data_IF_514829736537
#
_entry.id   IF_514829736537
#
_cell.length_a   1.000
_cell.length_b   1.000
_cell.length_c   1.000
_cell.angle_alpha   90.00
_cell.angle_beta   90.00
_cell.angle_gamma   90.00
#
_symmetry.space_group_name_H-M   'P 1'
#
loop_
_entity.id
_entity.type
_entity.pdbx_description
1 polymer ?
#
# COMPACT_ATOMS: atom_id res chain seq x y z
N UNK A 1 -13.53 -15.69 -48.34
CA UNK A 1 -14.77 -14.76 -47.71
C UNK A 1 -14.02 -14.73 -46.60
N UNK A 2 -13.60 -13.69 -45.68
CA UNK A 2 -12.84 -13.36 -44.72
C UNK A 2 -13.97 -13.39 -44.09
N UNK A 3 -14.40 -13.99 -42.91
CA UNK A 3 -15.51 -13.86 -41.87
C UNK A 3 -14.85 -12.52 -41.03
N UNK A 4 -15.72 -11.58 -41.48
CA UNK A 4 -15.43 -10.14 -39.74
C UNK A 4 -15.60 -10.97 -38.94
N UNK A 5 -14.43 -10.57 -38.28
CA UNK A 5 -14.70 -11.22 -36.66
C UNK A 5 -15.93 -10.49 -36.04
N UNK A 6 -17.19 -10.69 -35.59
CA UNK A 6 -17.80 -10.30 -34.46
C UNK A 6 -17.00 -9.53 -33.02
N UNK A 7 -16.85 -8.65 -33.47
CA UNK A 7 -16.90 -7.92 -32.11
C UNK A 7 -17.32 -7.78 -30.58
N UNK A 8 -17.08 -8.59 -29.58
CA UNK A 8 -18.05 -8.66 -28.38
C UNK A 8 -18.75 -6.88 -28.26
N UNK A 9 -19.74 -7.08 -27.84
CA UNK A 9 -20.82 -6.16 -27.46
C UNK A 9 -20.63 -5.53 -25.94
N UNK A 10 -20.14 -4.47 -25.48
CA UNK A 10 -19.63 -3.66 -24.67
C UNK A 10 -20.91 -3.59 -23.69
N UNK A 11 -21.55 -4.35 -22.95
CA UNK A 11 -22.82 -4.81 -22.26
C UNK A 11 -22.45 -3.82 -20.95
N UNK A 12 -23.45 -3.25 -20.17
CA UNK A 12 -23.23 -2.77 -18.83
C UNK A 12 -21.63 -4.11 -18.11
N UNK A 13 -22.54 -5.07 -17.56
CA UNK A 13 -21.43 -5.66 -16.99
C UNK A 13 -19.95 -5.44 -17.49
N UNK A 14 -19.54 -6.47 -18.74
CA UNK A 14 -18.72 -5.82 -19.53
C UNK A 14 -17.87 -4.85 -19.62
N UNK A 15 -18.53 -3.47 -19.54
CA UNK A 15 -18.06 -1.96 -18.69
C UNK A 15 -17.85 -2.05 -18.04
N UNK A 16 -18.46 -2.56 -16.80
CA UNK A 16 -17.78 -2.40 -15.45
C UNK A 16 -16.72 -2.89 -15.33
N UNK A 17 -16.43 -4.41 -16.02
CA UNK A 17 -15.78 -5.43 -15.49
C UNK A 17 -13.83 -4.93 -16.20
N UNK A 18 -13.87 -4.31 -17.74
CA UNK A 18 -12.85 -3.60 -18.07
C UNK A 18 -12.26 -2.48 -17.53
N UNK A 19 -13.51 -1.14 -17.17
CA UNK A 19 -13.38 -0.27 -16.72
C UNK A 19 -12.62 -0.31 -15.40
N UNK A 20 -13.01 -1.49 -14.35
CA UNK A 20 -12.04 -1.72 -13.49
C UNK A 20 -10.82 -1.86 -13.19
N UNK A 21 -10.98 -2.98 -14.64
CA UNK A 21 -9.20 -3.61 -14.88
C UNK A 21 -8.55 -2.18 -15.40
N UNK A 22 -8.95 -1.28 -16.51
CA UNK A 22 -8.43 -0.37 -16.43
C UNK A 22 -7.87 1.07 -15.69
N UNK A 23 -8.86 1.02 -14.61
CA UNK A 23 -8.63 1.90 -13.57
C UNK A 23 -7.95 1.80 -12.13
N UNK A 24 -8.18 0.56 -11.86
CA UNK A 24 -7.46 -0.21 -10.78
C UNK A 24 -5.82 -0.94 -11.09
N UNK A 25 -5.79 -0.95 -12.73
CA UNK A 25 -4.19 -1.81 -13.32
C UNK A 25 -4.20 -3.45 -12.62
N UNK A 26 -5.23 -3.62 -12.46
CA UNK A 26 -5.57 -5.02 -12.49
C UNK A 26 -6.03 -6.11 -13.57
N UNK A 27 -5.71 -7.58 -12.96
CA UNK A 27 -6.02 -8.61 -14.35
C UNK A 27 -7.10 -8.75 -12.81
N UNK A 28 -8.47 -8.95 -13.33
CA UNK A 28 -9.32 -9.37 -12.12
C UNK A 28 -9.21 -11.15 -12.29
N UNK A 29 -9.29 -11.29 -13.54
CA UNK A 29 -9.05 -13.04 -13.55
C UNK A 29 -7.96 -13.62 -12.49
N UNK A 30 -6.73 -12.95 -12.72
CA UNK A 30 -5.58 -13.63 -12.35
C UNK A 30 -5.54 -12.66 -10.54
N UNK A 31 -6.30 -11.43 -10.42
CA UNK A 31 -5.46 -11.33 -9.37
C UNK A 31 -4.55 -10.15 -9.11
N UNK A 32 -3.89 -10.45 -10.55
CA UNK A 32 -2.33 -9.95 -10.63
C UNK A 32 -2.24 -7.86 -10.89
N UNK A 33 -1.14 -7.30 -11.02
CA UNK A 33 -1.33 -6.11 -11.10
C UNK A 33 -0.87 -5.98 -12.70
N UNK A 34 -2.03 -5.51 -13.64
CA UNK A 34 -1.62 -5.36 -15.11
C UNK A 34 -2.12 -4.19 -15.51
N UNK A 35 -0.96 -3.17 -16.02
CA UNK A 35 -1.49 -2.00 -16.52
C UNK A 35 -2.18 -1.88 -17.47
N UNK A 36 -3.33 -2.33 -17.78
CA UNK A 36 -3.33 -2.19 -19.33
C UNK A 36 -3.89 -0.80 -20.18
N UNK A 37 -3.24 -1.28 -21.37
CA UNK A 37 -3.59 0.48 -22.45
C UNK A 37 -5.08 0.30 -22.83
N UNK A 38 -5.29 0.56 -23.95
CA UNK A 38 -6.78 0.55 -24.06
C UNK A 38 -6.62 -0.21 -25.20
N UNK A 39 -5.86 -0.48 -25.85
CA UNK A 39 -5.66 -1.33 -26.91
C UNK A 39 -5.59 -2.63 -26.45
N UNK A 40 -4.56 -3.38 -25.40
CA UNK A 40 -4.96 -4.18 -24.72
C UNK A 40 -6.09 -4.72 -24.16
N UNK A 41 -7.21 -3.91 -23.43
CA UNK A 41 -8.36 -4.22 -23.21
C UNK A 41 -8.96 -4.51 -24.84
N UNK A 42 -9.04 -3.90 -25.76
CA UNK A 42 -9.32 -4.00 -27.09
C UNK A 42 -9.61 -5.64 -27.21
N UNK A 43 -7.88 -5.70 -27.52
CA UNK A 43 -7.23 -7.07 -28.18
C UNK A 43 -7.74 -8.25 -26.99
N UNK A 44 -7.58 -7.96 -25.90
CA UNK A 44 -8.10 -8.80 -24.56
C UNK A 44 -9.49 -9.56 -24.40
N UNK A 45 -10.56 -8.40 -24.84
CA UNK A 45 -12.26 -8.93 -24.85
C UNK A 45 -12.90 -8.37 -26.07
N UNK A 46 -11.96 -8.32 -27.52
CA UNK A 46 -12.04 -8.28 -28.98
C UNK A 46 -13.60 -7.29 -28.99
N UNK A 47 -12.86 -5.89 -28.34
CA UNK A 47 -14.27 -4.81 -28.17
C UNK A 47 -13.86 -4.26 -29.64
N UNK A 48 -14.44 -3.32 -30.37
CA UNK A 48 -14.52 -2.55 -31.03
C UNK A 48 -14.50 -1.11 -30.46
N UNK A 49 -13.02 -0.77 -31.18
CA UNK A 49 -12.06 0.37 -31.23
C UNK A 49 -13.29 1.75 -29.99
N UNK A 50 -13.80 2.02 -31.08
CA UNK A 50 -14.88 3.31 -31.28
C UNK A 50 -15.53 3.15 -30.19
N UNK A 51 -16.01 2.14 -30.16
CA UNK A 51 -16.84 1.79 -28.73
C UNK A 51 -16.40 1.89 -27.09
N UNK A 52 -14.85 1.05 -27.30
CA UNK A 52 -14.41 1.68 -25.94
C UNK A 52 -13.72 2.85 -25.87
N UNK A 53 -13.27 3.55 -26.61
CA UNK A 53 -12.76 4.53 -26.68
C UNK A 53 -14.03 5.74 -25.96
N UNK A 54 -14.96 5.53 -26.61
CA UNK A 54 -16.31 6.49 -26.19
C UNK A 54 -16.92 6.45 -24.95
N UNK A 55 -16.94 4.95 -24.49
CA UNK A 55 -17.16 4.75 -23.70
C UNK A 55 -16.41 5.35 -22.33
N UNK A 56 -14.93 5.14 -22.58
CA UNK A 56 -13.60 5.49 -21.43
C UNK A 56 -13.78 7.43 -21.06
N UNK A 57 -13.91 7.78 -22.58
CA UNK A 57 -14.07 9.18 -22.76
C UNK A 57 -15.53 10.21 -22.00
N UNK A 58 -16.29 9.20 -22.44
CA UNK A 58 -17.89 9.54 -21.42
C UNK A 58 -17.62 9.37 -19.88
N UNK A 59 -17.21 8.72 -19.24
CA UNK A 59 -16.63 8.17 -17.79
C UNK A 59 -15.53 8.49 -17.66
N UNK A 60 -14.87 9.14 -18.59
CA UNK A 60 -13.87 9.73 -17.75
C UNK A 60 -12.41 8.56 -17.58
N UNK A 61 -12.11 7.99 -17.99
CA UNK A 61 -11.54 6.28 -17.21
C UNK A 61 -10.07 6.55 -16.93
N UNK A 62 -9.33 7.61 -18.19
CA UNK A 62 -7.95 8.24 -17.38
C UNK A 62 -7.86 9.09 -15.92
N UNK A 63 -8.95 9.90 -15.91
CA UNK A 63 -8.88 10.65 -14.85
C UNK A 63 -9.20 10.21 -13.67
N UNK A 64 -10.15 8.86 -13.70
CA UNK A 64 -10.11 7.87 -12.54
C UNK A 64 -9.11 7.21 -12.30
N UNK A 65 -8.55 6.80 -13.41
CA UNK A 65 -7.13 5.49 -13.20
C UNK A 65 -6.31 6.48 -12.47
N UNK A 66 -5.87 7.61 -12.78
CA UNK A 66 -5.02 9.00 -12.03
C UNK A 66 -5.62 9.35 -10.56
N UNK A 67 -6.56 9.15 -10.19
CA UNK A 67 -7.15 9.50 -8.73
C UNK A 67 -7.30 8.35 -8.27
N UNK A 68 -7.08 7.09 -8.61
CA UNK A 68 -7.31 5.54 -8.08
C UNK A 68 -6.00 5.39 -7.51
N UNK A 69 -4.97 6.18 -8.51
CA UNK A 69 -3.32 5.93 -8.12
C UNK A 69 -3.06 7.02 -7.33
N UNK A 70 -3.07 7.98 -7.13
CA UNK A 70 -3.26 8.84 -6.57
C UNK A 70 -3.70 8.45 -5.10
N UNK A 71 -4.64 8.45 -4.58
CA UNK A 71 -5.18 7.53 -3.35
C UNK A 71 -4.72 6.59 -2.65
N UNK A 72 -4.46 5.51 -3.70
CA UNK A 72 -3.46 4.53 -3.28
C UNK A 72 -2.00 4.82 -2.66
N UNK A 73 -1.95 5.67 -3.62
CA UNK A 73 -0.33 6.42 -2.76
C UNK A 73 -0.38 6.63 -1.99
N UNK A 74 -1.07 7.76 -1.48
CA UNK A 74 -1.75 8.47 -0.34
C UNK A 74 -1.92 7.19 0.86
N UNK A 75 -2.22 6.21 0.71
CA UNK A 75 -2.86 5.23 1.92
C UNK A 75 -1.49 4.45 1.92
N UNK A 76 -0.46 4.68 0.99
CA UNK A 76 0.46 3.63 1.18
C UNK A 76 1.75 4.66 1.89
N UNK A 77 1.74 5.65 1.91
CA UNK A 77 2.42 6.63 2.43
C UNK A 77 1.55 6.75 3.99
N UNK A 78 0.63 6.79 4.56
CA UNK A 78 -0.08 6.83 5.61
C UNK A 78 -0.16 5.76 6.56
N UNK A 79 -0.06 4.02 5.75
CA UNK A 79 0.59 3.35 6.39
C UNK A 79 2.19 2.90 6.73
N UNK A 80 2.82 3.64 6.11
CA UNK A 80 4.41 3.69 6.09
C UNK A 80 4.66 4.56 7.83
N UNK A 81 3.79 6.06 6.95
CA UNK A 81 4.19 6.26 8.71
C UNK A 81 3.87 5.95 10.00
N UNK A 82 2.20 5.60 10.05
CA UNK A 82 1.80 4.80 10.90
C UNK A 82 2.97 4.00 11.55
N UNK A 83 3.51 2.89 10.66
CA UNK A 83 4.57 2.04 10.63
C UNK A 83 5.59 1.93 11.43
N UNK A 84 6.66 3.44 10.67
CA UNK A 84 7.69 4.18 11.51
C UNK A 84 7.36 4.54 12.94
N UNK A 85 6.10 5.27 13.01
CA UNK A 85 5.65 5.77 14.49
C UNK A 85 5.57 4.59 15.36
N UNK A 86 4.76 3.10 14.74
CA UNK A 86 5.27 2.16 15.53
C UNK A 86 6.01 1.73 16.11
N UNK A 87 7.07 1.54 14.85
CA UNK A 87 8.21 1.04 15.49
C UNK A 87 9.28 1.98 16.31
N UNK A 88 9.12 3.18 15.77
CA UNK A 88 9.76 3.80 16.88
C UNK A 88 9.36 3.64 18.23
N UNK A 89 8.09 3.65 18.64
CA UNK A 89 7.48 3.78 19.80
C UNK A 89 8.01 2.42 20.67
N UNK A 90 8.23 1.64 19.99
CA UNK A 90 9.01 0.18 20.44
C UNK A 90 10.51 0.08 20.58
N UNK A 91 10.89 1.31 20.25
CA UNK A 91 12.60 1.25 20.13
C UNK A 91 12.51 2.07 21.44
N UNK A 92 11.94 3.35 21.70
CA UNK A 92 11.83 4.12 22.95
C UNK A 92 11.45 3.37 24.43
N UNK A 93 10.20 2.48 23.97
CA UNK A 93 10.21 1.34 25.31
C UNK A 93 11.28 0.81 25.53
N UNK A 94 11.90 0.25 24.66
CA UNK A 94 13.15 -0.55 24.60
C UNK A 94 14.67 -0.09 25.12
N UNK A 95 14.42 1.15 24.64
CA UNK A 95 15.32 2.00 25.60
C UNK A 95 15.57 2.23 27.04
N UNK A 96 14.19 2.98 26.90
CA UNK A 96 13.46 3.34 28.42
C UNK A 96 14.24 2.36 29.45
N UNK A 97 13.68 0.81 29.30
CA UNK A 97 13.69 0.02 29.97
C UNK A 97 15.06 -0.36 30.41
N UNK A 98 16.22 -0.34 29.03
CA UNK A 98 17.23 -0.45 29.43
C UNK A 98 17.64 0.98 30.27
N UNK A 99 17.80 1.87 29.89
CA UNK A 99 18.36 2.98 30.68
C UNK A 99 17.83 2.45 32.38
N UNK A 100 16.43 2.04 32.45
CA UNK A 100 15.93 1.84 34.08
C UNK A 100 16.51 0.48 34.64
N UNK A 101 16.86 -0.40 33.70
CA UNK A 101 18.01 -0.91 34.03
C UNK A 101 19.43 -0.63 34.62
N UNK A 102 20.04 -0.03 33.72
CA UNK A 102 21.25 0.46 34.28
C UNK A 102 20.81 1.32 35.64
N UNK A 103 19.98 2.41 35.48
CA UNK A 103 19.89 2.85 36.55
C UNK A 103 20.11 2.01 37.92
N UNK A 104 19.03 1.53 38.11
CA UNK A 104 17.95 0.08 39.03
C UNK A 104 20.24 -0.28 39.13
N UNK A 105 21.22 -0.75 38.46
CA UNK A 105 22.45 -1.41 38.81
C UNK A 105 23.60 -0.33 39.47
N UNK A 106 23.21 0.75 39.15
CA UNK A 106 24.52 1.86 39.63
C UNK A 106 23.78 2.41 40.91
N UNK A 107 22.66 1.99 41.13
CA UNK A 107 21.88 2.33 42.58
C UNK A 107 22.06 1.30 43.36
N UNK A 108 22.11 0.21 42.86
CA UNK A 108 22.50 -0.65 43.94
C UNK A 108 23.97 -0.99 43.92
N UNK A 109 24.93 -0.52 43.16
CA UNK A 109 26.75 -0.23 43.30
C UNK A 109 27.16 0.75 44.48
N UNK A 110 26.24 1.83 44.26
CA UNK A 110 26.28 2.88 45.12
C UNK A 110 25.86 3.03 46.74
N UNK A 111 24.90 1.86 46.66
CA UNK A 111 24.68 1.64 47.76
C UNK A 111 25.50 0.44 48.64
N UNK A 112 25.66 -0.44 48.05
CA UNK A 112 27.25 -1.27 48.68
C UNK A 112 28.56 -0.31 48.74
N UNK A 113 28.73 0.54 48.40
CA UNK A 113 29.94 1.47 48.55
C UNK A 113 29.56 2.32 49.24
N UNK A 114 28.56 3.12 49.56
CA UNK A 114 28.21 3.16 50.69
C UNK A 114 28.58 2.59 52.36
N UNK A 115 27.62 1.32 52.01
CA UNK A 115 28.22 0.39 53.24
C UNK A 115 29.20 -0.01 53.70
N UNK A 116 30.09 -0.53 52.88
CA UNK A 116 31.52 -0.74 52.70
C UNK A 116 32.75 0.48 53.10
N UNK A 117 31.93 2.08 52.76
CA UNK A 117 32.43 3.24 53.53
C UNK A 117 32.02 3.37 54.96
N UNK A 118 31.13 2.98 55.50
CA UNK A 118 30.76 3.27 56.41
C UNK A 118 31.40 1.74 57.96
N UNK A 119 31.49 0.76 57.08
CA UNK A 119 31.95 0.13 57.91
C UNK A 119 33.87 0.51 58.14
N UNK A 120 34.45 0.93 57.15
CA UNK A 120 35.69 1.25 57.15
C UNK A 120 35.88 2.73 58.17
N UNK A 121 34.85 3.24 58.20
CA UNK A 121 34.61 4.22 59.14
C UNK A 121 34.97 4.01 61.02
N UNK A 122 34.64 2.45 61.45
CA UNK A 122 34.30 2.41 62.26
C UNK A 122 36.30 2.25 62.72
#
# INVERSE_FOLDING_TARGET
MTKKSTKTKLTSDLKSHVKTEFVQSIDLESGEKCHYTFEDLIKKYNLATATLYRAARAENWKALRDQYNFDLEEKVKEERVKKIARESLKFDDKLLTKANDIIEQVTKYMALNEEALQENKK
#
